data_IF_285743967234
#
_entry.id   IF_285743967234
#
_cell.length_a   1.000
_cell.length_b   1.000
_cell.length_c   1.000
_cell.angle_alpha   90.00
_cell.angle_beta   90.00
_cell.angle_gamma   90.00
#
_symmetry.space_group_name_H-M   'P 1'
#
loop_
_entity.id
_entity.type
_entity.pdbx_description
1 polymer ?
#
# COMPACT_ATOMS: atom_id res chain seq x y z
N UNK A 1 -13.10 57.78 -38.30
CA UNK A 1 -13.53 57.61 -36.53
C UNK A 1 -13.40 55.43 -36.59
N UNK A 2 -12.27 55.52 -36.61
CA UNK A 2 -11.93 53.72 -36.16
C UNK A 2 -11.16 54.02 -34.84
N UNK A 3 -12.80 53.12 -33.86
CA UNK A 3 -12.21 52.77 -32.67
C UNK A 3 -11.00 52.16 -32.04
N UNK A 4 -10.15 52.52 -31.61
CA UNK A 4 -8.93 51.18 -31.41
C UNK A 4 -9.18 50.50 -30.22
N UNK A 5 -9.15 49.45 -30.04
CA UNK A 5 -9.19 48.52 -29.09
C UNK A 5 -8.26 48.24 -27.62
N UNK A 6 -8.12 48.86 -27.01
CA UNK A 6 -6.50 48.82 -26.02
C UNK A 6 -7.09 47.38 -25.24
N UNK A 7 -6.37 46.47 -25.37
CA UNK A 7 -6.04 45.12 -25.10
C UNK A 7 -5.26 45.45 -23.64
N UNK A 8 -5.76 45.54 -22.60
CA UNK A 8 -5.07 45.52 -21.30
C UNK A 8 -4.80 43.75 -20.99
N UNK A 9 -3.60 43.08 -21.13
CA UNK A 9 -2.66 41.53 -20.88
C UNK A 9 -2.36 41.74 -19.28
N UNK A 10 -3.43 42.23 -18.22
CA UNK A 10 -2.90 41.62 -16.84
C UNK A 10 -1.91 40.47 -16.95
N UNK A 11 -0.81 40.94 -16.69
CA UNK A 11 0.28 39.94 -16.23
C UNK A 11 0.74 39.88 -14.51
N UNK A 12 -0.08 38.46 -14.16
CA UNK A 12 0.22 38.19 -12.80
C UNK A 12 1.34 37.39 -12.66
N UNK A 13 2.12 38.48 -12.46
CA UNK A 13 3.65 38.17 -11.55
C UNK A 13 3.21 37.25 -10.14
N UNK A 14 2.92 35.62 -10.56
CA UNK A 14 3.01 34.71 -9.65
C UNK A 14 4.76 34.71 -9.01
N UNK A 15 5.04 35.26 -7.83
CA UNK A 15 6.51 35.17 -7.38
C UNK A 15 7.04 33.32 -7.31
N UNK A 16 7.86 33.26 -8.16
CA UNK A 16 8.20 32.07 -8.68
C UNK A 16 8.42 31.12 -7.06
N UNK A 17 8.06 30.54 -6.38
CA UNK A 17 9.15 29.16 -5.64
C UNK A 17 9.07 28.65 -6.56
N UNK A 18 9.95 27.81 -7.52
CA UNK A 18 10.12 27.26 -7.90
C UNK A 18 10.82 25.36 -7.27
N UNK A 19 9.65 25.09 -6.75
CA UNK A 19 10.19 23.90 -5.92
C UNK A 19 10.63 22.74 -7.44
N UNK A 20 11.64 22.17 -7.28
CA UNK A 20 12.06 21.44 -8.28
C UNK A 20 11.35 20.51 -8.39
N UNK A 21 10.87 20.52 -10.11
CA UNK A 21 9.53 19.52 -10.16
C UNK A 21 10.09 17.83 -10.90
N UNK A 22 10.00 17.61 -9.59
CA UNK A 22 9.88 16.28 -9.19
C UNK A 22 8.29 15.08 -10.16
N UNK A 23 8.37 14.27 -10.54
CA UNK A 23 7.71 13.61 -10.97
C UNK A 23 6.08 13.57 -10.26
N UNK A 24 4.92 13.68 -10.32
CA UNK A 24 3.59 13.86 -9.49
C UNK A 24 3.63 12.48 -8.76
N UNK A 25 3.01 12.31 -7.70
CA UNK A 25 1.89 11.63 -7.35
C UNK A 25 0.52 11.45 -7.94
N UNK A 26 -0.15 10.49 -8.60
CA UNK A 26 -1.38 10.63 -9.39
C UNK A 26 -2.46 9.59 -9.53
N UNK A 27 -3.09 9.80 -8.36
CA UNK A 27 -4.31 9.13 -7.75
C UNK A 27 -5.28 9.57 -8.60
N UNK A 28 -6.85 8.56 -8.32
CA UNK A 28 -7.87 8.16 -9.33
C UNK A 28 -8.78 8.10 -8.50
N UNK A 29 -9.62 8.99 -8.27
CA UNK A 29 -11.23 8.75 -7.30
C UNK A 29 -12.38 8.19 -8.22
N UNK A 30 -13.35 7.98 -8.00
CA UNK A 30 -14.94 8.06 -8.46
C UNK A 30 -15.88 7.99 -7.32
N UNK A 31 -15.87 9.33 -7.17
CA UNK A 31 -17.19 10.14 -6.27
C UNK A 31 -18.23 9.32 -6.21
N UNK A 32 -18.65 8.63 -6.88
CA UNK A 32 -20.23 7.87 -7.45
C UNK A 32 -19.67 6.56 -6.81
N UNK A 33 -19.29 6.30 -6.10
CA UNK A 33 -18.96 4.63 -5.55
C UNK A 33 -20.01 4.69 -4.42
N UNK A 34 -19.72 5.66 -3.45
CA UNK A 34 -20.40 5.81 -2.16
C UNK A 34 -20.84 7.73 -1.68
N UNK A 35 -21.37 7.34 -0.49
CA UNK A 35 -22.56 8.49 -0.53
C UNK A 35 -21.20 9.81 -0.26
N UNK A 36 -21.87 10.70 -0.60
CA UNK A 36 -20.94 11.99 -0.47
C UNK A 36 -19.46 12.31 -1.57
N UNK A 37 -19.38 13.70 -1.30
CA UNK A 37 -18.76 13.57 -2.73
C UNK A 37 -16.96 14.62 -1.80
N UNK A 38 -16.86 13.94 -0.48
CA UNK A 38 -15.22 14.49 0.18
C UNK A 38 -14.23 13.07 -0.22
N UNK A 39 -13.39 13.21 -0.56
CA UNK A 39 -11.92 12.12 -0.07
C UNK A 39 -11.55 13.12 0.77
N UNK A 40 -10.53 12.42 1.21
CA UNK A 40 -9.03 13.07 2.15
C UNK A 40 -7.92 11.93 1.21
N UNK A 41 -6.31 12.73 1.65
CA UNK A 41 -4.87 12.79 1.40
C UNK A 41 -4.77 12.28 2.81
N UNK A 42 -3.84 11.11 3.04
CA UNK A 42 -3.28 10.79 4.09
C UNK A 42 -1.60 11.13 4.36
N UNK A 43 -1.65 12.53 4.60
CA UNK A 43 -0.12 13.11 4.13
C UNK A 43 0.53 13.12 5.74
N UNK A 44 1.72 12.44 6.05
CA UNK A 44 2.43 12.34 6.99
C UNK A 44 3.67 12.58 6.84
N UNK A 45 4.73 12.78 8.07
CA UNK A 45 6.30 12.70 7.91
C UNK A 45 6.38 14.00 7.15
N UNK A 46 7.42 14.47 6.80
CA UNK A 46 7.56 15.62 5.97
C UNK A 46 6.64 15.83 4.72
N UNK A 47 5.73 16.46 5.43
CA UNK A 47 4.96 17.28 4.24
C UNK A 47 5.33 18.62 4.18
N UNK A 48 5.43 19.03 2.31
CA UNK A 48 5.27 19.96 2.05
C UNK A 48 5.42 20.13 0.81
N UNK A 49 3.74 19.85 0.36
CA UNK A 49 3.29 19.44 -0.79
C UNK A 49 2.48 20.61 -1.31
N UNK A 50 2.13 20.29 -2.69
CA UNK A 50 1.19 20.95 -3.60
C UNK A 50 0.13 20.13 -4.06
N UNK A 51 -0.80 20.03 -3.87
CA UNK A 51 -1.79 19.03 -4.24
C UNK A 51 -2.86 19.87 -5.34
N UNK A 52 -3.07 19.35 -6.34
CA UNK A 52 -4.20 19.63 -7.40
C UNK A 52 -5.36 18.74 -7.21
N UNK A 53 -6.53 18.85 -6.95
CA UNK A 53 -7.85 18.26 -6.98
C UNK A 53 -8.64 16.99 -8.05
N UNK A 54 -8.03 17.84 -9.25
CA UNK A 54 -8.65 17.93 -10.36
C UNK A 54 -10.11 18.43 -10.74
N UNK A 55 -10.16 19.51 -9.88
CA UNK A 55 -11.15 19.98 -10.28
C UNK A 55 -10.97 21.73 -10.80
N UNK A 56 -9.71 21.94 -10.68
CA UNK A 56 -9.31 23.32 -10.53
C UNK A 56 -8.88 24.10 -9.84
N UNK A 57 -8.59 23.18 -8.69
CA UNK A 57 -8.75 23.55 -7.12
C UNK A 57 -7.15 23.18 -7.14
N UNK A 58 -6.53 24.17 -6.01
CA UNK A 58 -5.10 23.67 -6.02
C UNK A 58 -4.98 23.98 -4.47
N UNK A 59 -4.14 23.34 -3.40
CA UNK A 59 -3.72 23.25 -1.94
C UNK A 59 -2.42 23.11 -1.71
N UNK A 60 -1.77 24.10 -1.37
CA UNK A 60 -0.62 24.04 -0.61
C UNK A 60 -0.95 23.72 0.86
N UNK A 61 0.35 22.42 1.25
CA UNK A 61 -0.41 21.90 2.14
C UNK A 61 1.71 21.46 2.96
N UNK A 62 1.53 22.11 4.39
CA UNK A 62 2.60 22.05 4.87
C UNK A 62 2.62 21.40 6.43
N UNK A 63 1.76 20.12 6.59
CA UNK A 63 1.04 19.98 8.07
C UNK A 63 0.67 18.12 7.99
N UNK A 64 1.42 17.25 8.25
CA UNK A 64 0.88 16.23 8.47
C UNK A 64 -1.16 15.86 8.92
N UNK A 65 -1.46 15.08 8.39
CA UNK A 65 -2.89 14.74 8.42
C UNK A 65 -3.43 14.53 7.63
N UNK A 66 -5.04 13.94 7.53
CA UNK A 66 -5.61 14.12 6.96
C UNK A 66 -6.07 15.00 6.40
N UNK A 67 -5.68 15.47 4.96
CA UNK A 67 -6.37 16.54 4.01
C UNK A 67 -8.01 16.45 3.23
N UNK A 68 -8.63 17.21 3.96
CA UNK A 68 -9.99 16.34 2.90
C UNK A 68 -10.16 17.58 1.64
N UNK A 69 -11.07 16.98 0.57
CA UNK A 69 -11.36 17.86 -0.11
C UNK A 69 -12.66 17.47 -0.64
N UNK A 70 -13.83 18.63 -0.89
CA UNK A 70 -15.46 18.35 -0.90
C UNK A 70 -15.30 18.59 -2.55
N UNK A 71 -15.84 17.96 -3.74
CA UNK A 71 -16.21 18.11 -4.94
C UNK A 71 -17.66 18.87 -5.18
N UNK A 72 -18.21 19.71 -5.69
CA UNK A 72 -19.77 20.22 -6.04
C UNK A 72 -20.43 18.88 -6.85
N UNK A 73 -19.92 18.13 -7.69
CA UNK A 73 -20.53 16.90 -8.16
C UNK A 73 -19.54 15.48 -8.08
N UNK A 74 -20.71 15.02 -7.80
CA UNK A 74 -19.79 13.18 -8.46
C UNK A 74 -19.24 13.06 -9.56
N UNK A 75 -18.26 12.67 -9.85
CA UNK A 75 -17.30 12.49 -10.87
C UNK A 75 -16.05 11.66 -10.87
N UNK A 76 -15.44 11.56 -12.02
CA UNK A 76 -14.30 10.66 -11.78
C UNK A 76 -13.12 12.24 -11.73
N UNK A 77 -12.26 12.10 -10.87
CA UNK A 77 -11.06 13.13 -10.26
C UNK A 77 -10.03 12.43 -10.05
N UNK A 78 -9.46 13.42 -10.80
CA UNK A 78 -7.42 12.63 -11.18
C UNK A 78 -6.86 14.04 -10.26
N UNK A 79 -6.37 13.30 -8.82
CA UNK A 79 -5.76 14.24 -8.04
C UNK A 79 -4.07 14.01 -8.30
N UNK A 80 -3.74 15.42 -8.61
CA UNK A 80 -1.84 15.12 -8.21
C UNK A 80 -1.00 15.84 -6.71
N UNK A 81 0.12 15.30 -6.32
CA UNK A 81 0.58 15.70 -5.42
C UNK A 81 2.00 15.81 -5.93
N UNK A 82 2.72 16.95 -5.70
CA UNK A 82 4.27 17.80 -5.96
C UNK A 82 4.69 18.23 -5.13
N UNK A 83 6.02 17.87 -4.71
CA UNK A 83 6.79 18.55 -3.55
C UNK A 83 7.61 17.43 -3.03
N UNK A 84 7.49 17.52 -1.57
CA UNK A 84 8.17 16.44 -0.45
C UNK A 84 6.97 16.24 0.37
N UNK A 85 7.30 14.96 0.23
CA UNK A 85 6.37 13.95 1.27
C UNK A 85 7.05 12.36 1.43
N UNK A 86 7.13 12.75 2.97
CA UNK A 86 8.04 10.98 3.84
C UNK A 86 7.10 10.24 3.77
N UNK A 87 6.12 9.90 4.28
CA UNK A 87 4.62 9.49 4.32
C UNK A 87 3.51 9.56 3.42
N UNK A 88 3.16 8.36 2.88
CA UNK A 88 1.96 8.58 2.22
C UNK A 88 0.50 7.15 3.31
N UNK A 89 -0.03 7.40 3.96
CA UNK A 89 -0.79 6.59 4.92
C UNK A 89 -0.58 6.35 6.59
N UNK A 90 -1.25 5.94 7.05
CA UNK A 90 -1.53 6.22 8.64
C UNK A 90 -2.31 4.97 9.12
N UNK A 91 -1.20 3.75 9.32
CA UNK A 91 -1.56 3.20 10.27
C UNK A 91 -3.01 2.66 11.44
N UNK A 92 -4.09 1.64 10.57
CA UNK A 92 -4.61 1.55 11.41
C UNK A 92 -6.39 2.61 11.77
N UNK A 93 -6.23 3.85 10.79
CA UNK A 93 -7.40 4.63 10.60
C UNK A 93 -7.93 5.09 9.18
N UNK A 94 -8.64 4.92 9.43
CA UNK A 94 -9.53 4.67 7.81
C UNK A 94 -9.41 6.31 7.45
N UNK A 95 -9.29 6.60 6.28
CA UNK A 95 -8.84 7.81 5.30
C UNK A 95 -10.22 7.91 4.78
N UNK A 96 -10.75 9.26 5.29
CA UNK A 96 -12.34 9.61 4.40
C UNK A 96 -12.45 9.48 2.81
N UNK A 97 -13.11 9.03 2.26
CA UNK A 97 -12.88 8.60 1.00
C UNK A 97 -12.15 7.57 0.02
N UNK A 98 -11.72 7.15 0.82
CA UNK A 98 -10.59 6.05 0.39
C UNK A 98 -11.43 4.87 -0.89
N UNK A 99 -12.75 4.40 -0.10
CA UNK A 99 -13.20 3.38 -0.85
C UNK A 99 -13.65 3.92 -2.12
N UNK A 100 -13.30 5.46 -2.56
CA UNK A 100 -13.47 5.99 -3.76
C UNK A 100 -12.51 5.79 -4.96
N UNK A 101 -11.50 5.39 -4.08
CA UNK A 101 -10.14 5.20 -4.69
C UNK A 101 -9.48 4.32 -5.52
N UNK A 102 -9.83 4.62 -6.57
CA UNK A 102 -10.02 3.27 -7.57
C UNK A 102 -8.41 2.42 -8.58
N UNK A 103 -7.63 3.72 -8.46
CA UNK A 103 -6.50 3.84 -9.04
C UNK A 103 -5.43 4.52 -8.91
N UNK A 104 -3.99 3.92 -8.88
CA UNK A 104 -2.78 5.45 -8.87
C UNK A 104 -1.92 4.70 -10.24
N UNK A 105 -1.51 5.68 -10.45
CA UNK A 105 -0.48 5.85 -11.73
C UNK A 105 0.52 6.11 -11.78
N UNK A 106 0.99 6.84 -10.75
CA UNK A 106 2.22 7.32 -10.06
C UNK A 106 2.50 7.51 -8.62
N UNK A 107 3.64 6.78 -8.17
CA UNK A 107 3.89 7.35 -6.71
C UNK A 107 4.63 8.65 -6.82
N UNK A 108 5.26 9.18 -7.86
CA UNK A 108 6.36 10.57 -8.15
C UNK A 108 7.37 10.19 -7.25
N UNK A 109 8.13 11.36 -7.33
CA UNK A 109 9.23 11.78 -6.88
C UNK A 109 9.39 12.18 -5.49
N UNK A 110 8.51 12.19 -4.41
CA UNK A 110 7.90 12.68 -3.16
C UNK A 110 9.27 12.22 -2.21
N UNK A 111 9.71 11.88 -2.14
CA UNK A 111 10.60 10.91 -1.25
C UNK A 111 10.17 10.66 -0.09
N UNK A 112 8.94 9.68 -0.75
CA UNK A 112 8.09 8.54 0.31
C UNK A 112 9.16 7.59 0.93
N UNK A 113 9.05 7.20 1.99
CA UNK A 113 9.98 6.32 2.45
C UNK A 113 9.08 5.15 3.26
N UNK A 114 7.75 5.74 4.04
CA UNK A 114 6.62 4.69 4.30
C UNK A 114 5.51 5.24 3.54
N UNK A 115 4.82 3.91 3.09
CA UNK A 115 3.57 3.23 2.70
C UNK A 115 2.88 2.93 3.82
N UNK A 116 2.85 3.28 4.87
CA UNK A 116 1.98 2.23 5.87
C UNK A 116 0.90 3.21 5.91
N UNK A 117 -0.19 1.72 6.06
CA UNK A 117 -1.55 2.09 5.70
C UNK A 117 -2.17 2.94 4.61
N UNK A 118 -1.20 3.38 2.86
CA UNK A 118 -1.95 3.62 2.34
C UNK A 118 -3.17 3.64 1.53
N UNK A 119 -3.18 2.39 1.81
CA UNK A 119 -4.21 2.16 1.02
C UNK A 119 -5.48 1.16 1.85
N UNK A 120 -5.18 1.49 3.34
CA UNK A 120 -6.26 0.66 4.35
C UNK A 120 -7.48 0.76 3.61
N UNK A 121 -8.53 -0.04 3.52
CA UNK A 121 -9.64 -0.13 3.02
C UNK A 121 -10.13 0.66 1.99
N UNK A 122 -9.13 0.41 0.82
CA UNK A 122 -8.91 1.17 -0.41
C UNK A 122 -10.15 0.19 -1.13
N UNK A 123 -11.33 -0.33 -1.31
CA UNK A 123 -11.59 -1.51 -1.41
C UNK A 123 -12.05 -1.64 -2.65
N UNK A 124 -12.25 -0.42 -3.49
CA UNK A 124 -12.12 -0.34 -5.23
C UNK A 124 -11.21 -0.21 -5.54
N UNK A 125 -10.22 -0.30 -4.81
CA UNK A 125 -8.59 0.03 -5.95
C UNK A 125 -8.39 -0.79 -6.36
N UNK A 126 -7.77 -0.88 -7.52
CA UNK A 126 -7.65 -1.93 -8.56
C UNK A 126 -6.31 -2.44 -9.42
N UNK A 127 -5.15 -1.32 -9.33
CA UNK A 127 -4.17 -0.86 -9.65
C UNK A 127 -3.23 0.14 -9.19
N UNK A 128 -1.91 0.09 -8.90
CA UNK A 128 -1.06 0.80 -8.98
C UNK A 128 0.09 0.80 -9.51
N UNK A 129 1.11 1.49 -9.75
CA UNK A 129 2.17 1.80 -10.80
C UNK A 129 3.06 -0.10 -10.44
N UNK A 130 3.46 -0.15 -11.37
CA UNK A 130 4.24 -1.35 -11.55
C UNK A 130 5.93 -0.86 -11.24
N UNK A 131 6.19 0.33 -10.38
CA UNK A 131 7.54 0.56 -10.03
C UNK A 131 7.28 1.25 -8.50
N UNK A 132 7.65 0.88 -7.25
CA UNK A 132 7.39 1.45 -6.43
C UNK A 132 8.40 2.68 -5.83
N UNK A 133 8.51 3.68 -4.80
CA UNK A 133 9.69 4.64 -4.80
C UNK A 133 10.78 3.70 -4.02
N UNK A 134 12.19 3.89 -4.63
CA UNK A 134 13.12 2.95 -4.24
C UNK A 134 13.58 2.94 -2.79
N UNK A 135 12.90 4.24 -1.94
CA UNK A 135 13.50 4.54 -0.09
C UNK A 135 12.13 3.66 0.07
N UNK A 136 11.42 3.42 0.33
CA UNK A 136 10.51 2.55 0.95
C UNK A 136 11.15 1.57 1.68
N UNK A 137 10.79 2.02 2.77
CA UNK A 137 11.74 0.96 4.30
C UNK A 137 10.20 0.37 4.61
N UNK A 138 9.22 0.71 4.84
CA UNK A 138 7.95 0.40 5.51
C UNK A 138 6.52 0.08 4.83
N UNK A 139 5.74 -1.09 4.85
CA UNK A 139 4.50 -1.30 4.02
C UNK A 139 3.44 -1.68 4.65
N UNK A 140 4.04 -1.70 6.10
CA UNK A 140 2.80 -1.85 6.82
C UNK A 140 1.59 -1.58 6.97
N UNK A 141 0.39 -2.62 6.41
CA UNK A 141 -1.02 -2.41 6.24
C UNK A 141 -1.33 -1.64 4.47
N UNK A 142 0.02 -1.95 4.01
CA UNK A 142 -0.47 -0.90 2.52
C UNK A 142 -1.77 -1.26 1.80
N UNK A 143 -2.21 -2.80 1.60
CA UNK A 143 -3.37 -2.97 1.06
C UNK A 143 -4.31 -3.58 2.40
N UNK A 144 -4.07 -3.46 3.32
CA UNK A 144 -5.09 -4.27 3.95
C UNK A 144 -6.29 -3.68 3.76
N UNK A 145 -7.34 -4.87 3.93
CA UNK A 145 -8.80 -4.73 3.38
C UNK A 145 -9.29 -4.12 2.32
N UNK A 146 -8.09 -3.72 0.95
CA UNK A 146 -8.19 -3.57 -0.54
C UNK A 146 -8.84 -4.39 -1.08
N UNK A 147 -9.94 -5.07 -0.54
CA UNK A 147 -10.69 -6.25 -1.25
C UNK A 147 -10.75 -6.38 -2.83
N UNK A 148 -10.76 -5.17 -3.61
CA UNK A 148 -10.84 -5.51 -4.94
C UNK A 148 -9.12 -5.90 -5.69
N UNK A 149 -8.27 -5.64 -4.57
CA UNK A 149 -6.91 -5.68 -5.33
C UNK A 149 -6.34 -6.40 -5.62
N UNK A 150 -5.82 -6.75 -7.18
CA UNK A 150 -4.94 -7.86 -7.64
C UNK A 150 -4.09 -7.19 -8.57
N UNK A 151 -3.41 -5.90 -8.60
CA UNK A 151 -3.05 -5.20 -9.16
C UNK A 151 -1.28 -5.90 -9.76
N UNK A 152 -0.86 -5.49 -10.89
CA UNK A 152 0.52 -5.96 -10.94
C UNK A 152 1.88 -5.41 -10.24
N UNK A 153 2.39 -6.00 -9.44
CA UNK A 153 3.11 -5.37 -8.15
C UNK A 153 4.54 -6.31 -8.95
N UNK A 154 4.63 -7.19 -9.57
CA UNK A 154 5.92 -7.94 -9.68
C UNK A 154 7.27 -7.27 -9.95
N UNK A 155 6.84 -5.82 -10.57
CA UNK A 155 7.78 -5.58 -11.05
C UNK A 155 8.88 -4.64 -9.88
N UNK A 156 8.19 -4.45 -8.38
CA UNK A 156 8.63 -3.83 -7.18
C UNK A 156 9.90 -4.30 -6.67
N UNK A 157 10.99 -3.45 -6.57
CA UNK A 157 12.50 -3.73 -6.04
C UNK A 157 11.54 -2.64 -4.38
N UNK A 158 11.86 -4.21 -3.77
CA UNK A 158 11.61 -4.46 -2.52
C UNK A 158 12.65 -4.91 -1.32
N UNK A 159 14.00 -4.40 -1.89
CA UNK A 159 15.17 -4.74 -1.16
C UNK A 159 15.48 -4.01 -0.62
N UNK A 160 14.59 -2.69 -0.05
CA UNK A 160 14.98 -1.85 1.14
C UNK A 160 13.81 -2.22 1.82
N UNK A 161 13.13 -2.66 1.78
CA UNK A 161 11.82 -2.82 2.74
C UNK A 161 12.18 -3.71 4.30
N UNK A 162 11.98 -2.99 5.09
CA UNK A 162 11.75 -3.82 6.60
C UNK A 162 10.40 -4.35 7.38
N UNK A 163 9.49 -3.73 6.97
CA UNK A 163 8.48 -3.89 7.18
C UNK A 163 7.35 -4.21 6.61
N UNK A 164 6.61 -5.80 6.25
CA UNK A 164 5.83 -6.06 5.50
C UNK A 164 4.48 -6.58 6.28
N UNK A 165 4.21 -5.98 7.93
CA UNK A 165 3.43 -5.93 8.41
C UNK A 165 1.63 -5.99 7.83
N UNK A 166 0.97 -7.01 8.12
CA UNK A 166 -0.82 -7.08 7.72
C UNK A 166 -0.70 -6.84 6.29
N UNK A 167 0.62 -6.04 5.31
CA UNK A 167 0.48 -5.44 3.98
C UNK A 167 -0.94 -5.99 2.73
N UNK A 168 -1.26 -7.22 3.05
CA UNK A 168 -1.98 -8.10 2.26
C UNK A 168 -3.21 -8.15 3.08
N UNK A 169 -3.49 -7.98 4.71
CA UNK A 169 -4.59 -8.37 5.60
C UNK A 169 -6.11 -7.99 5.14
N UNK A 170 -6.51 -9.49 4.96
CA UNK A 170 -8.24 -9.36 4.31
C UNK A 170 -8.16 -8.97 2.78
N UNK A 171 -7.29 -8.68 2.07
CA UNK A 171 -6.27 -8.45 0.37
C UNK A 171 -7.67 -9.72 -0.21
N UNK A 172 -9.02 -9.80 -0.18
CA UNK A 172 -9.69 -10.84 -0.37
C UNK A 172 -9.38 -11.41 -1.58
N UNK A 173 -9.02 -10.37 -3.01
CA UNK A 173 -8.56 -10.71 -4.20
C UNK A 173 -7.49 -11.16 -4.61
N UNK A 174 -6.18 -10.58 -3.73
CA UNK A 174 -4.72 -10.38 -4.22
C UNK A 174 -4.36 -11.88 -4.17
N UNK A 175 -3.77 -12.25 -5.66
CA UNK A 175 -3.28 -12.98 -5.94
C UNK A 175 -1.93 -12.98 -6.89
N UNK A 176 -1.33 -11.72 -7.06
CA UNK A 176 -0.45 -11.44 -7.53
C UNK A 176 0.98 -12.42 -7.91
N UNK A 177 1.94 -12.13 -8.70
CA UNK A 177 2.93 -12.30 -8.85
C UNK A 177 4.13 -11.56 -8.27
N UNK A 178 4.53 -11.66 -6.79
CA UNK A 178 5.43 -11.81 -6.29
C UNK A 178 6.82 -12.66 -5.89
N UNK A 179 6.64 -13.25 -6.79
CA UNK A 179 7.73 -14.41 -6.90
C UNK A 179 9.01 -13.89 -7.09
N UNK A 180 9.62 -12.77 -7.47
CA UNK A 180 10.78 -12.08 -7.42
C UNK A 180 11.35 -11.37 -6.99
N UNK A 181 10.05 -11.00 -5.48
CA UNK A 181 10.34 -9.96 -4.21
C UNK A 181 11.71 -10.51 -3.90
N UNK A 182 12.59 -9.49 -3.84
CA UNK A 182 13.63 -9.55 -2.43
C UNK A 182 13.66 -9.31 -1.39
N UNK A 183 12.93 -10.05 -0.41
CA UNK A 183 12.83 -9.94 1.29
C UNK A 183 13.88 -10.00 2.11
N UNK A 184 15.01 -9.74 2.07
CA UNK A 184 16.49 -10.42 2.59
C UNK A 184 16.22 -9.31 3.97
N UNK A 185 15.81 -8.47 3.42
CA UNK A 185 16.02 -7.50 4.42
C UNK A 185 14.57 -6.90 5.71
N UNK A 186 13.53 -7.52 5.32
CA UNK A 186 12.34 -7.95 6.08
C UNK A 186 12.57 -8.23 7.14
N UNK A 187 11.89 -7.83 8.16
CA UNK A 187 12.12 -8.37 9.91
C UNK A 187 10.99 -8.29 10.49
N UNK A 188 9.86 -8.23 9.66
CA UNK A 188 8.88 -8.28 10.14
C UNK A 188 7.35 -8.84 9.09
N UNK A 189 7.13 -9.63 9.16
CA UNK A 189 5.54 -9.85 8.12
C UNK A 189 4.36 -11.32 9.04
N UNK A 190 4.55 -10.27 10.12
CA UNK A 190 2.94 -10.65 10.77
C UNK A 190 1.88 -10.69 9.78
N UNK A 191 0.71 -11.37 9.90
CA UNK A 191 -0.34 -11.24 9.11
C UNK A 191 -0.22 -10.84 7.40
N UNK A 192 0.94 -11.10 6.98
CA UNK A 192 0.93 -10.45 5.56
C UNK A 192 -0.15 -10.81 4.54
N UNK A 193 -0.36 -12.50 4.66
CA UNK A 193 -1.38 -12.55 4.09
C UNK A 193 -2.85 -13.14 4.84
N UNK A 194 -2.74 -12.75 5.91
CA UNK A 194 -4.01 -13.22 7.11
C UNK A 194 -5.44 -12.48 5.91
N UNK A 195 -6.08 -13.46 6.25
CA UNK A 195 -7.55 -13.39 5.38
C UNK A 195 -7.47 -13.08 3.68
N UNK A 196 -6.34 -13.55 2.89
CA UNK A 196 -6.06 -13.14 1.75
C UNK A 196 -6.67 -14.71 1.58
N UNK A 197 -7.82 -14.74 0.75
CA UNK A 197 -8.56 -15.66 0.74
C UNK A 197 -7.89 -16.40 -0.85
N UNK A 198 -7.70 -15.47 -1.67
CA UNK A 198 -7.61 -16.00 -3.32
C UNK A 198 -6.01 -16.26 -3.34
N UNK A 199 -5.11 -15.92 -2.17
CA UNK A 199 -3.39 -15.86 -1.97
C UNK A 199 -3.35 -17.13 -2.24
N UNK A 200 -2.43 -18.00 -3.41
CA UNK A 200 -1.39 -18.90 -3.21
C UNK A 200 -0.34 -18.44 -4.43
N UNK A 201 0.25 -17.55 -4.33
CA UNK A 201 1.47 -17.00 -5.56
C UNK A 201 2.40 -17.62 -4.83
N UNK A 202 3.74 -17.98 -5.63
CA UNK A 202 4.97 -18.60 -5.44
C UNK A 202 5.67 -17.87 -4.55
N UNK A 203 5.91 -18.34 -3.48
CA UNK A 203 7.06 -17.59 -2.48
C UNK A 203 8.43 -18.60 -1.72
N UNK A 204 8.10 -19.66 -2.48
CA UNK A 204 9.61 -20.22 -2.36
C UNK A 204 10.60 -20.06 -2.34
N UNK A 205 11.25 -19.24 -3.21
CA UNK A 205 11.82 -18.54 -3.20
C UNK A 205 12.60 -17.40 -2.32
N UNK A 206 11.96 -16.99 -1.91
CA UNK A 206 11.84 -15.64 -0.55
C UNK A 206 13.00 -16.17 0.86
N UNK A 207 13.91 -15.91 0.74
CA UNK A 207 15.03 -15.79 1.57
C UNK A 207 14.56 -15.21 2.95
N UNK A 208 13.71 -15.86 3.78
CA UNK A 208 12.99 -15.40 5.02
C UNK A 208 14.60 -15.66 6.41
N UNK A 209 15.32 -15.60 6.07
CA UNK A 209 16.09 -15.59 6.94
C UNK A 209 16.43 -15.10 8.20
N UNK A 210 16.35 -13.67 7.68
CA UNK A 210 16.10 -12.42 8.37
C UNK A 210 14.81 -12.23 8.99
N UNK A 211 13.98 -12.57 8.88
CA UNK A 211 12.67 -12.40 8.99
C UNK A 211 12.79 -12.65 10.64
N UNK A 212 11.93 -11.58 11.39
CA UNK A 212 11.94 -11.91 12.77
C UNK A 212 10.72 -12.22 13.78
N UNK A 213 9.98 -12.37 13.28
CA UNK A 213 7.85 -12.38 13.09
C UNK A 213 7.37 -12.65 11.83
N UNK A 214 6.49 -13.84 12.16
CA UNK A 214 5.22 -14.13 11.02
C UNK A 214 4.00 -14.64 11.77
N UNK A 215 4.14 -14.26 12.44
CA UNK A 215 2.91 -14.22 13.57
C UNK A 215 1.30 -14.37 12.62
N UNK A 216 0.58 -15.61 12.40
CA UNK A 216 -0.77 -15.28 11.56
C UNK A 216 -0.37 -15.16 10.23
N UNK A 217 0.64 -15.45 9.56
CA UNK A 217 0.90 -14.92 8.39
C UNK A 217 0.20 -15.55 7.43
N UNK A 218 -0.42 -16.57 7.58
CA UNK A 218 -1.58 -17.19 6.48
C UNK A 218 -2.77 -17.58 7.00
N UNK A 219 -3.03 -16.85 8.34
CA UNK A 219 -4.38 -17.67 9.20
C UNK A 219 -5.36 -17.09 7.76
N UNK A 220 -6.19 -17.86 7.53
CA UNK A 220 -7.01 -17.62 6.96
C UNK A 220 -7.15 -17.75 5.96
N UNK A 221 -6.25 -17.64 4.87
CA UNK A 221 -5.47 -17.81 3.64
C UNK A 221 -5.86 -19.45 3.40
N UNK A 222 -7.34 -19.25 2.68
CA UNK A 222 -7.83 -20.80 2.61
C UNK A 222 -7.63 -20.99 1.09
N UNK A 223 -7.09 -20.49 0.28
CA UNK A 223 -6.83 -21.27 -1.07
C UNK A 223 -4.60 -21.17 -1.03
N UNK A 224 -4.09 -21.03 0.15
CA UNK A 224 -2.56 -20.85 0.05
C UNK A 224 -2.51 -22.50 0.19
N UNK A 225 -1.53 -22.74 -0.52
CA UNK A 225 -0.51 -24.00 -0.73
C UNK A 225 1.14 -24.27 -1.21
N UNK A 226 1.41 -23.07 -1.08
CA UNK A 226 2.85 -22.64 -1.65
C UNK A 226 3.74 -23.80 -0.53
N UNK A 227 4.76 -24.19 -1.98
CA UNK A 227 5.97 -24.64 -1.57
C UNK A 227 7.07 -23.58 -0.25
N UNK A 228 6.99 -24.07 1.00
CA UNK A 228 7.66 -23.71 2.12
C UNK A 228 9.09 -24.68 2.62
N UNK A 229 9.35 -25.22 1.89
CA UNK A 229 10.32 -26.41 2.25
C UNK A 229 12.02 -25.53 2.33
N UNK A 230 12.13 -24.90 1.62
CA UNK A 230 13.30 -24.48 1.35
C UNK A 230 13.34 -22.74 2.65
N UNK A 231 12.45 -22.40 3.18
CA UNK A 231 12.57 -21.67 4.38
C UNK A 231 12.99 -21.53 5.59
N UNK A 232 14.40 -20.90 5.52
CA UNK A 232 14.99 -20.68 7.14
C UNK A 232 14.57 -20.11 7.71
N UNK A 233 13.39 -20.61 8.94
CA UNK A 233 12.92 -20.29 9.88
C UNK A 233 13.75 -20.54 11.14
N UNK A 234 15.24 -20.91 11.12
CA UNK A 234 15.65 -20.96 11.99
C UNK A 234 15.88 -20.11 13.70
N UNK A 235 15.31 -18.55 13.24
CA UNK A 235 15.52 -17.71 13.69
C UNK A 235 13.98 -17.52 14.70
N UNK A 236 13.16 -18.22 14.51
CA UNK A 236 12.00 -18.07 14.84
C UNK A 236 11.41 -18.39 16.23
N UNK A 237 10.70 -17.91 17.12
CA UNK A 237 10.63 -18.02 18.55
C UNK A 237 9.23 -18.26 18.62
N UNK A 238 8.11 -18.05 17.98
CA UNK A 238 7.04 -17.96 17.42
C UNK A 238 6.38 -18.50 16.05
N UNK A 239 5.43 -19.75 16.10
CA UNK A 239 4.89 -19.54 14.95
C UNK A 239 3.58 -19.97 15.05
N UNK A 240 2.70 -18.59 16.07
CA UNK A 240 1.04 -18.87 16.26
C UNK A 240 0.71 -18.68 15.29
N UNK A 241 -0.25 -19.67 15.16
CA UNK A 241 -1.77 -19.51 14.05
C UNK A 241 -0.87 -19.55 12.84
N UNK A 242 0.10 -19.39 12.52
CA UNK A 242 0.82 -19.20 10.87
C UNK A 242 -0.13 -19.58 9.88
N UNK A 243 -0.62 -20.93 10.35
CA UNK A 243 -1.25 -21.69 9.31
C UNK A 243 -2.87 -21.99 9.52
N UNK A 244 -3.14 -21.12 10.71
CA UNK A 244 -4.57 -21.51 11.03
C UNK A 244 -5.45 -21.22 10.57
N UNK A 245 -6.89 -21.69 10.36
CA UNK A 245 -7.79 -22.15 9.30
C UNK A 245 -7.36 -21.93 7.51
N UNK A 246 -5.95 -22.30 7.25
CA UNK A 246 -5.63 -22.36 5.59
C UNK A 246 -6.00 -23.69 5.52
N UNK A 247 -6.95 -23.57 5.06
CA UNK A 247 -7.56 -25.06 4.67
C UNK A 247 -7.01 -25.98 3.58
N UNK A 248 -6.33 -25.19 2.33
CA UNK A 248 -5.69 -26.14 1.28
C UNK A 248 -4.18 -26.14 2.03
N UNK A 249 -3.63 -25.64 3.00
CA UNK A 249 -1.93 -26.19 2.73
C UNK A 249 -1.74 -27.38 3.40
N UNK A 250 -1.16 -28.01 2.47
CA UNK A 250 -0.34 -29.21 2.75
C UNK A 250 1.25 -29.61 2.81
N UNK A 251 1.55 -28.55 3.00
CA UNK A 251 3.25 -28.07 2.25
C UNK A 251 4.24 -29.25 3.22
N UNK A 252 5.21 -29.80 2.47
CA UNK A 252 6.29 -29.97 3.79
C UNK A 252 7.07 -29.44 4.15
N UNK A 253 6.53 -29.42 5.38
CA UNK A 253 8.04 -28.23 6.50
C UNK A 253 8.96 -29.00 7.17
N UNK A 254 8.85 -30.78 7.15
CA UNK A 254 9.74 -31.29 7.61
C UNK A 254 11.03 -30.83 8.31
N UNK A 255 12.12 -30.49 7.12
CA UNK A 255 13.24 -29.51 6.77
C UNK A 255 13.23 -28.09 7.77
N UNK A 256 12.13 -27.99 8.13
CA UNK A 256 12.80 -26.70 9.28
C UNK A 256 12.89 -26.94 10.58
N UNK A 257 13.76 -26.07 10.62
CA UNK A 257 14.89 -26.14 12.05
C UNK A 257 14.07 -25.44 13.23
N UNK A 258 13.17 -26.25 13.70
CA UNK A 258 11.94 -26.13 15.18
C UNK A 258 12.95 -25.75 16.20
N UNK A 259 14.18 -25.82 16.72
CA UNK A 259 14.77 -25.70 17.83
C UNK A 259 14.71 -24.52 18.78
N UNK A 260 14.63 -23.50 18.19
CA UNK A 260 14.13 -22.22 18.94
C UNK A 260 13.00 -21.60 18.89
N UNK A 261 11.45 -22.37 18.25
CA UNK A 261 10.44 -22.04 18.58
C UNK A 261 9.93 -22.81 20.08
N UNK A 262 9.14 -21.81 20.65
CA UNK A 262 8.68 -21.64 22.18
C UNK A 262 7.48 -21.48 21.96
N UNK A 263 6.79 -20.90 21.32
CA UNK A 263 4.78 -20.98 20.69
C UNK A 263 4.43 -21.56 19.57
N UNK A 264 3.71 -22.85 19.73
CA UNK A 264 2.88 -23.21 18.28
C UNK A 264 1.81 -22.84 18.37
N UNK A 265 0.98 -22.52 19.11
CA UNK A 265 -0.42 -22.37 19.76
C UNK A 265 -1.20 -21.99 18.35
N UNK A 266 -2.09 -22.66 18.02
CA UNK A 266 -3.31 -22.60 16.83
C UNK A 266 -2.60 -22.81 15.23
N UNK A 267 -1.22 -23.18 15.07
CA UNK A 267 -0.30 -22.86 14.32
C UNK A 267 -1.05 -24.23 12.92
N UNK A 268 -1.89 -24.69 13.30
CA UNK A 268 -2.60 -26.26 11.76
C UNK A 268 -4.31 -25.86 12.61
N UNK A 269 -4.48 -24.90 13.48
CA UNK A 269 -6.01 -25.07 14.00
C UNK A 269 -7.13 -24.94 12.83
N UNK A 270 -8.26 -25.46 13.10
CA UNK A 270 -9.03 -25.03 12.20
C UNK A 270 -10.25 -25.46 13.07
N UNK A 271 -10.99 -23.76 13.10
CA UNK A 271 -12.41 -23.81 13.47
C UNK A 271 -13.51 -24.29 12.17
N UNK A 272 -14.23 -25.29 12.67
CA UNK A 272 -15.75 -26.00 12.01
C UNK A 272 -16.56 -25.33 12.08
#
# INVERSE_FOLDING_TARGET
MKKLLTLIISLLLFSGYTIAQGDAMVLHYNTNLSQGTTIALPLYGNVDVIVDWGDGSTQAINTEGYHEHTYTSEGEYTVTIKGTLSQFGNSGKSCPGVDKLVGVSSFGTLGIQSLNGAFYKAVNLTSVPSRIPNNVIDMECLFCIATSFNGDISGWDVSSVENMNAMFYYATSFNGDISNWNVNRVKIMDEMFSGAISFNGDISRWDVSNVETMIYMFENATSFNGDLSQWDVSKMKTMMGMFKNAISFNGDISQWDMRNVRDMRFMFNKDY
#
